data_IF_421242171401
#
_entry.id   IF_421242171401
#
_cell.length_a   1.000
_cell.length_b   1.000
_cell.length_c   1.000
_cell.angle_alpha   90.00
_cell.angle_beta   90.00
_cell.angle_gamma   90.00
#
_symmetry.space_group_name_H-M   'P 1'
#
loop_
_entity.id
_entity.type
_entity.pdbx_description
1 polymer ?
#
# COMPACT_ATOMS: atom_id res chain seq x y z
N UNK A 1 6.50 9.95 3.81
CA UNK A 1 7.49 8.84 4.15
C UNK A 1 7.70 8.14 4.99
N UNK A 2 7.28 6.77 5.09
CA UNK A 2 6.91 5.34 5.86
C UNK A 2 8.21 5.48 6.69
N UNK A 3 8.15 6.01 7.64
CA UNK A 3 9.55 5.42 8.78
C UNK A 3 9.45 4.10 8.93
N UNK A 4 10.46 3.02 8.15
CA UNK A 4 10.73 1.48 8.12
C UNK A 4 10.91 1.25 10.14
N UNK A 5 10.05 0.84 10.32
CA UNK A 5 10.64 0.41 11.91
C UNK A 5 11.94 -0.50 11.57
N UNK A 6 12.62 -0.03 12.80
CA UNK A 6 14.23 -0.77 12.65
C UNK A 6 14.18 -2.23 13.43
N UNK A 7 13.46 -3.16 12.35
CA UNK A 7 13.07 -4.52 12.44
C UNK A 7 14.59 -5.55 12.98
N UNK A 8 15.48 -4.94 12.13
CA UNK A 8 17.16 -5.73 12.13
C UNK A 8 17.57 -5.11 13.44
N UNK A 9 17.54 -4.22 13.64
CA UNK A 9 18.29 -3.78 14.68
C UNK A 9 17.73 -4.32 16.58
N UNK A 10 16.03 -3.99 15.90
CA UNK A 10 15.65 -5.05 17.05
C UNK A 10 16.00 -6.27 17.27
N UNK A 11 15.97 -7.09 16.45
CA UNK A 11 16.37 -8.63 16.43
C UNK A 11 17.83 -9.18 17.06
N UNK A 12 18.83 -7.99 16.29
CA UNK A 12 20.20 -7.63 16.64
C UNK A 12 20.25 -8.08 18.40
N UNK A 13 19.49 -7.11 18.87
CA UNK A 13 19.41 -6.48 20.50
C UNK A 13 18.49 -8.46 20.93
N UNK A 14 17.76 -8.52 20.48
CA UNK A 14 17.25 -9.40 21.06
C UNK A 14 18.45 -10.85 21.24
N UNK A 15 19.04 -11.00 19.99
CA UNK A 15 19.90 -11.68 19.83
C UNK A 15 21.27 -11.70 20.61
N UNK A 16 21.28 -10.98 21.21
CA UNK A 16 22.38 -10.25 22.26
C UNK A 16 21.89 -10.26 23.76
N UNK A 17 20.57 -11.61 23.56
CA UNK A 17 20.11 -11.86 24.98
C UNK A 17 19.65 -10.54 25.55
N UNK A 18 19.49 -9.32 25.13
CA UNK A 18 19.01 -8.12 25.96
C UNK A 18 17.30 -8.17 26.11
N UNK A 19 16.75 -7.84 27.38
CA UNK A 19 15.50 -7.40 27.24
C UNK A 19 15.01 -6.63 26.20
N UNK A 20 13.45 -6.97 25.87
CA UNK A 20 12.86 -6.16 24.97
C UNK A 20 12.87 -4.64 25.63
N UNK A 21 13.04 -4.45 27.61
CA UNK A 21 12.79 -3.26 27.70
C UNK A 21 14.15 -2.58 27.58
N UNK A 22 15.41 -3.10 27.57
CA UNK A 22 16.39 -2.68 27.64
C UNK A 22 16.36 -1.98 25.74
N UNK A 23 16.17 -2.90 24.94
CA UNK A 23 16.34 -2.94 23.14
C UNK A 23 14.99 -1.69 22.70
N UNK A 24 13.80 -1.69 23.76
CA UNK A 24 13.02 -0.42 23.62
C UNK A 24 13.49 0.85 23.91
N UNK A 25 14.68 1.13 24.82
CA UNK A 25 15.13 2.01 25.27
C UNK A 25 16.29 2.45 24.76
N UNK A 26 17.26 1.66 24.22
CA UNK A 26 18.38 1.67 23.39
C UNK A 26 17.68 2.65 21.93
N UNK A 27 16.64 1.37 21.26
CA UNK A 27 16.21 2.22 19.88
C UNK A 27 15.23 3.21 20.10
N UNK A 28 14.44 3.90 21.22
CA UNK A 28 13.91 4.62 21.04
C UNK A 28 11.99 3.95 20.59
N UNK A 29 12.24 2.87 20.59
CA UNK A 29 11.10 2.49 19.83
C UNK A 29 10.12 1.11 21.08
N UNK A 30 9.02 1.83 20.99
CA UNK A 30 7.44 1.11 21.32
C UNK A 30 8.17 -0.06 22.07
N UNK A 31 7.91 -0.60 23.22
CA UNK A 31 7.80 -2.14 23.96
C UNK A 31 6.75 -2.93 23.39
N UNK A 32 5.74 -2.26 22.51
CA UNK A 32 4.51 -2.84 21.89
C UNK A 32 5.43 -3.48 20.63
N UNK A 33 5.83 -2.53 20.00
CA UNK A 33 6.62 -3.19 18.96
C UNK A 33 7.80 -4.11 19.00
N UNK A 34 8.55 -3.69 19.79
CA UNK A 34 9.23 -4.84 19.93
C UNK A 34 8.79 -6.27 20.50
N UNK A 35 7.77 -6.29 20.83
CA UNK A 35 7.08 -7.60 21.59
C UNK A 35 6.00 -8.09 20.19
N UNK A 36 5.76 -6.92 19.23
CA UNK A 36 5.02 -7.44 18.07
C UNK A 36 6.74 -8.42 17.54
N UNK A 37 7.25 -7.88 16.74
CA UNK A 37 8.42 -8.00 16.34
C UNK A 37 8.74 -9.54 16.98
N UNK A 38 8.98 -9.92 18.10
CA UNK A 38 9.60 -10.87 18.77
C UNK A 38 8.35 -12.36 18.79
N UNK A 39 7.05 -12.08 18.84
CA UNK A 39 6.13 -12.72 18.57
C UNK A 39 5.54 -13.12 16.94
N UNK A 40 6.44 -12.46 15.76
CA UNK A 40 6.43 -12.44 14.70
C UNK A 40 7.54 -13.52 14.43
N UNK A 41 8.97 -13.41 15.19
CA UNK A 41 10.09 -14.28 15.09
C UNK A 41 9.64 -15.56 15.08
N UNK A 42 8.90 -15.85 16.45
CA UNK A 42 8.46 -16.99 17.43
C UNK A 42 7.85 -17.76 16.35
N UNK A 43 6.75 -17.23 15.45
CA UNK A 43 6.15 -17.63 14.47
C UNK A 43 6.66 -17.80 13.46
N UNK A 44 7.97 -17.12 13.11
CA UNK A 44 8.70 -17.57 11.37
C UNK A 44 9.49 -18.62 11.62
N UNK A 45 9.78 -19.58 12.82
CA UNK A 45 10.64 -20.68 13.23
C UNK A 45 11.86 -20.63 12.81
N UNK A 46 12.35 -19.23 12.86
CA UNK A 46 13.46 -18.84 12.23
C UNK A 46 14.19 -18.48 13.65
N UNK A 47 15.74 -18.53 13.52
CA UNK A 47 16.59 -18.26 14.47
C UNK A 47 17.13 -16.79 13.91
N UNK A 48 17.93 -15.67 15.41
CA UNK A 48 18.35 -14.90 14.70
C UNK A 48 19.33 -15.02 13.06
N UNK A 49 20.42 -15.79 13.74
CA UNK A 49 21.49 -16.35 13.35
C UNK A 49 21.07 -16.73 11.88
N UNK A 50 19.78 -17.27 11.33
CA UNK A 50 19.19 -17.63 9.87
C UNK A 50 19.00 -16.66 9.01
N UNK A 51 18.33 -15.51 9.84
CA UNK A 51 18.09 -14.00 9.32
C UNK A 51 19.01 -12.86 9.47
N UNK A 52 20.12 -13.40 10.15
CA UNK A 52 21.18 -11.80 10.11
C UNK A 52 21.75 -11.84 9.03
N UNK A 53 21.88 -12.91 7.56
CA UNK A 53 22.39 -12.66 6.63
C UNK A 53 21.30 -12.07 5.08
N UNK A 54 19.82 -11.77 6.03
CA UNK A 54 18.92 -11.58 5.10
C UNK A 54 19.10 -9.88 4.32
N UNK A 55 18.74 -9.87 3.87
CA UNK A 55 18.43 -8.14 3.09
C UNK A 55 17.53 -7.63 4.20
N UNK A 56 17.45 -6.30 3.96
CA UNK A 56 16.28 -5.55 4.88
C UNK A 56 15.00 -5.81 3.77
N UNK A 57 15.00 -5.67 3.08
CA UNK A 57 13.85 -5.81 2.18
C UNK A 57 12.95 -7.47 2.51
N UNK A 58 13.54 -8.23 1.61
CA UNK A 58 13.49 -9.92 2.46
C UNK A 58 12.91 -9.45 3.99
N UNK A 59 13.73 -9.62 5.00
CA UNK A 59 13.44 -9.22 6.41
C UNK A 59 11.75 -8.18 6.33
N UNK A 60 12.12 -7.49 5.75
CA UNK A 60 10.52 -6.86 5.55
C UNK A 60 9.26 -7.12 5.34
N UNK A 61 9.71 -7.86 4.32
CA UNK A 61 8.21 -8.70 3.56
C UNK A 61 8.10 -10.42 4.52
N UNK A 62 8.84 -10.81 4.95
CA UNK A 62 8.49 -11.93 6.17
C UNK A 62 8.27 -11.12 7.17
N UNK A 63 8.41 -10.43 8.03
CA UNK A 63 7.42 -9.86 9.10
C UNK A 63 6.00 -8.99 8.76
N UNK A 64 6.18 -8.04 7.53
CA UNK A 64 5.02 -7.43 7.13
C UNK A 64 4.65 -7.50 5.67
N UNK A 65 4.29 -9.52 5.53
CA UNK A 65 3.73 -9.68 4.00
C UNK A 65 2.45 -8.48 3.80
N UNK A 66 1.47 -8.12 4.47
CA UNK A 66 0.17 -7.53 4.04
C UNK A 66 0.47 -5.73 3.98
N UNK A 67 1.33 -5.45 4.33
CA UNK A 67 1.29 -4.06 5.06
C UNK A 67 2.42 -3.36 3.25
N UNK A 68 2.30 -3.97 2.98
CA UNK A 68 3.27 -2.89 1.78
C UNK A 68 2.58 -3.73 0.30
N UNK A 69 1.35 -4.49 0.36
CA UNK A 69 0.60 -4.83 -0.56
C UNK A 69 -0.08 -3.81 -0.93
N UNK A 70 -0.33 -3.50 -2.25
CA UNK A 70 -1.13 -2.64 -2.88
C UNK A 70 -2.41 -2.87 -2.64
N UNK A 71 -3.21 -2.30 -1.78
CA UNK A 71 -4.82 -2.67 -2.08
C UNK A 71 -5.10 -1.68 -2.30
N UNK A 72 -5.97 -1.73 -4.08
CA UNK A 72 -6.87 -0.36 -4.49
C UNK A 72 -8.18 -0.25 -3.28
N UNK A 73 -7.93 0.80 -2.64
CA UNK A 73 -9.11 1.09 -2.09
C UNK A 73 -10.80 1.40 -2.64
N UNK A 74 -10.78 1.36 -3.99
CA UNK A 74 -11.57 1.98 -5.19
C UNK A 74 -11.38 0.74 -6.07
N UNK A 75 -12.65 0.02 -6.03
CA UNK A 75 -13.02 -0.92 -7.60
C UNK A 75 -12.55 -0.04 -8.34
N UNK A 76 -11.38 -1.18 -9.73
CA UNK A 76 -10.88 -0.41 -10.93
C UNK A 76 -12.28 0.52 -11.48
N UNK A 77 -12.12 1.69 -11.88
CA UNK A 77 -12.92 2.28 -12.62
C UNK A 77 -13.10 2.07 -14.13
N UNK A 78 -14.20 2.05 -14.23
CA UNK A 78 -14.53 1.62 -15.91
C UNK A 78 -14.47 3.12 -16.29
N UNK A 79 -13.11 3.63 -16.54
CA UNK A 79 -13.41 4.87 -17.59
C UNK A 79 -14.11 5.21 -19.07
N UNK A 80 -14.12 3.89 -19.88
CA UNK A 80 -15.37 3.69 -20.88
C UNK A 80 -16.66 4.23 -20.49
N UNK A 81 -17.08 3.75 -19.68
CA UNK A 81 -18.20 3.93 -18.95
C UNK A 81 -18.68 5.69 -18.29
N UNK A 82 -17.44 6.07 -17.50
CA UNK A 82 -17.12 7.43 -17.35
C UNK A 82 -17.12 8.26 -18.62
N UNK A 83 -16.02 8.27 -19.27
CA UNK A 83 -15.98 8.95 -20.31
C UNK A 83 -17.88 9.27 -21.11
N UNK A 84 -18.27 8.22 -21.13
CA UNK A 84 -19.69 8.41 -22.11
C UNK A 84 -21.06 9.15 -21.15
N UNK A 85 -20.79 8.83 -19.39
CA UNK A 85 -21.79 9.58 -19.49
C UNK A 85 -21.67 10.73 -19.39
N UNK A 86 -19.66 11.49 -19.11
CA UNK A 86 -19.44 12.67 -19.18
C UNK A 86 -19.52 13.37 -20.35
N UNK A 87 -19.16 12.79 -21.46
CA UNK A 87 -20.00 13.22 -22.59
C UNK A 87 -21.47 13.50 -22.79
N UNK A 88 -21.86 12.57 -22.22
CA UNK A 88 -23.89 12.82 -22.69
C UNK A 88 -24.22 14.30 -21.61
N UNK A 89 -23.47 14.25 -20.02
CA UNK A 89 -23.67 15.53 -19.49
C UNK A 89 -23.29 16.52 -20.29
N UNK A 90 -22.04 16.73 -20.80
CA UNK A 90 -21.64 17.88 -21.13
C UNK A 90 -22.85 18.41 -22.79
N UNK A 91 -22.95 17.08 -23.47
CA UNK A 91 -24.28 17.69 -24.64
C UNK A 91 -25.40 18.21 -24.32
N UNK A 92 -25.85 18.14 -22.78
CA UNK A 92 -27.34 18.32 -22.34
C UNK A 92 -26.55 19.69 -21.62
N UNK A 93 -25.89 20.10 -21.77
CA UNK A 93 -25.54 21.18 -21.12
C UNK A 93 -25.33 22.17 -22.25
N UNK A 94 -25.03 22.06 -24.15
CA UNK A 94 -25.27 22.70 -24.73
C UNK A 94 -26.54 22.81 -25.45
N UNK A 95 -26.51 24.46 -25.34
CA UNK A 95 -27.87 24.82 -26.12
C UNK A 95 -27.94 24.08 -27.85
N UNK A 96 -29.51 23.52 -27.68
CA UNK A 96 -29.97 22.67 -28.74
C UNK A 96 -29.65 22.81 -30.37
N UNK A 97 -29.24 24.40 -30.58
CA UNK A 97 -29.08 25.24 -32.03
C UNK A 97 -27.62 24.67 -31.80
N UNK A 98 -26.73 24.59 -31.11
CA UNK A 98 -24.92 24.63 -31.32
C UNK A 98 -24.99 22.99 -31.27
N UNK A 99 -25.67 21.88 -31.14
CA UNK A 99 -25.44 20.40 -31.03
C UNK A 99 -25.65 20.08 -32.22
N UNK A 100 -26.19 21.04 -33.41
CA UNK A 100 -26.18 20.34 -34.73
C UNK A 100 -24.68 20.56 -35.76
N UNK A 101 -24.10 21.94 -35.11
CA UNK A 101 -23.12 22.17 -35.92
C UNK A 101 -21.94 21.43 -35.56
N UNK A 102 -21.70 20.88 -34.34
CA UNK A 102 -20.99 20.09 -33.40
C UNK A 102 -21.02 18.48 -33.82
N UNK A 103 -22.01 18.29 -34.68
CA UNK A 103 -22.72 16.46 -34.88
C UNK A 103 -21.59 16.40 -36.44
N UNK A 104 -21.23 17.37 -37.28
CA UNK A 104 -20.73 16.95 -38.59
C UNK A 104 -19.08 16.50 -38.42
N UNK A 105 -18.44 16.88 -37.05
CA UNK A 105 -17.37 16.82 -37.02
C UNK A 105 -16.22 15.47 -35.90
N UNK A 106 -17.36 14.83 -34.69
CA UNK A 106 -17.39 13.75 -34.08
C UNK A 106 -18.39 13.02 -34.25
N UNK A 107 -18.50 11.59 -34.99
CA UNK A 107 -19.51 10.58 -35.22
C UNK A 107 -20.25 10.28 -33.99
N UNK A 108 -21.17 10.45 -33.58
CA UNK A 108 -22.82 10.55 -32.57
C UNK A 108 -22.66 9.09 -32.73
N UNK A 109 -23.36 8.50 -30.99
CA UNK A 109 -23.82 7.17 -30.85
C UNK A 109 -25.10 7.64 -31.13
N UNK A 110 -25.64 6.97 -32.25
CA UNK A 110 -27.07 6.70 -32.85
C UNK A 110 -28.03 6.56 -31.51
N UNK A 111 -28.66 7.16 -30.77
CA UNK A 111 -30.03 6.93 -30.19
C UNK A 111 -30.71 5.37 -30.54
N UNK A 112 -30.88 4.56 -29.65
CA UNK A 112 -31.56 3.78 -29.27
C UNK A 112 -32.60 3.20 -28.16
#
# INVERSE_FOLDING_TARGET
MFKKTKVRSILELLGKNLSAREASKILGVSRNTVAEVQVLLLQSDKSWDDISEWDDDRLYELFYPDKFKYKPRYAPVDYSYVHKELKKAIWNLIPVGVQRHTCLLQQCPTAR
#
